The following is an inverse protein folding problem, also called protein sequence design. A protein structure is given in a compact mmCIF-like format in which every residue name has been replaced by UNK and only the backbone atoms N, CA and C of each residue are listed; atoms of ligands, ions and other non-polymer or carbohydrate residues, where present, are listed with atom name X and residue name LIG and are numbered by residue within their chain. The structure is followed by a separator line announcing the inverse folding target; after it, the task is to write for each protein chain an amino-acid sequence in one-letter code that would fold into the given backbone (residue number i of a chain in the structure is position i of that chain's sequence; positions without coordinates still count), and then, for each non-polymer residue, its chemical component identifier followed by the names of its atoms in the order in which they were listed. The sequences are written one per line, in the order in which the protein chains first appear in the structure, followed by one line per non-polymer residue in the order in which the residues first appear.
data_IF_324315422207
#
_entry.id   IF_324315422207
#
_cell.length_a   1.000
_cell.length_b   1.000
_cell.length_c   1.000
_cell.angle_alpha   90.00
_cell.angle_beta   90.00
_cell.angle_gamma   90.00
#
_symmetry.space_group_name_H-M   'P 1'
#
loop_
_entity.id
_entity.type
_entity.pdbx_description
1 polymer ?
#
# COMPACT_ATOMS: atom_id res chain seq x y z
N UNK A 1 -19.45 9.28 5.83
CA UNK A 1 -19.37 8.72 4.54
C UNK A 1 -17.97 8.92 3.69
N UNK A 2 -17.69 8.12 3.89
CA UNK A 2 -16.16 8.26 2.91
C UNK A 2 -16.12 8.09 1.30
N UNK A 3 -16.14 9.07 1.00
CA UNK A 3 -16.18 8.96 -0.59
C UNK A 3 -14.70 8.62 -0.96
N UNK A 4 -14.22 7.90 -2.23
CA UNK A 4 -13.47 7.93 -3.45
C UNK A 4 -13.41 7.71 -4.97
N UNK A 5 -12.48 7.83 -5.55
CA UNK A 5 -12.47 8.50 -6.88
C UNK A 5 -11.86 7.15 -7.51
N UNK A 6 -12.16 6.43 -8.09
CA UNK A 6 -11.44 5.05 -8.62
C UNK A 6 -10.87 5.57 -10.05
N UNK A 7 -9.59 4.99 -10.18
CA UNK A 7 -9.15 5.52 -11.61
C UNK A 7 -8.30 4.56 -11.62
N UNK A 8 -8.13 3.59 -13.15
CA UNK A 8 -6.89 3.08 -13.46
C UNK A 8 -5.86 3.66 -14.01
N UNK A 9 -4.83 2.54 -13.28
CA UNK A 9 -3.36 2.49 -13.77
C UNK A 9 -2.75 1.54 -14.57
N UNK A 10 -2.51 2.15 -15.65
CA UNK A 10 -1.81 0.87 -16.39
C UNK A 10 -0.40 0.03 -16.01
N UNK A 11 -0.58 -1.35 -15.80
CA UNK A 11 0.70 -1.59 -15.42
C UNK A 11 1.79 -1.95 -16.44
N UNK A 12 0.96 -3.39 -17.14
CA UNK A 12 2.45 -3.64 -18.23
C UNK A 12 1.63 -4.55 -19.23
N UNK A 13 2.02 -4.85 -20.87
CA UNK A 13 1.68 -5.46 -21.49
C UNK A 13 0.57 -4.56 -22.83
N UNK A 14 -0.19 -5.52 -23.47
CA UNK A 14 -1.20 -4.72 -24.17
C UNK A 14 -2.09 -4.13 -23.38
N UNK A 15 -2.39 -2.93 -23.73
CA UNK A 15 -3.11 -1.70 -23.21
C UNK A 15 -4.66 -1.88 -23.38
N UNK A 16 -5.14 -2.61 -23.75
CA UNK A 16 -6.94 -3.03 -24.46
C UNK A 16 -7.32 -4.23 -23.54
N UNK A 17 -6.29 -4.80 -23.04
CA UNK A 17 -6.19 -6.03 -21.81
C UNK A 17 -6.63 -5.48 -20.86
N UNK A 18 -7.41 -5.20 -20.34
CA UNK A 18 -7.91 -4.63 -18.81
C UNK A 18 -7.18 -5.67 -17.73
N UNK A 19 -6.88 -6.99 -17.57
CA UNK A 19 -5.72 -7.98 -16.80
C UNK A 19 -4.87 -6.90 -16.37
N UNK A 20 -4.10 -5.69 -17.69
CA UNK A 20 -3.21 -5.07 -17.61
C UNK A 20 -3.05 -3.53 -16.58
N UNK A 21 -4.07 -3.26 -16.37
CA UNK A 21 -4.60 -2.31 -15.62
C UNK A 21 -5.11 -2.59 -13.78
N UNK A 22 -4.55 -1.78 -13.13
CA UNK A 22 -5.02 -2.00 -11.90
C UNK A 22 -5.94 -0.86 -11.60
N UNK A 23 -6.74 -1.02 -10.73
CA UNK A 23 -7.77 -0.12 -9.97
C UNK A 23 -7.15 0.48 -8.83
N UNK A 24 -7.17 1.61 -8.95
CA UNK A 24 -6.71 2.28 -7.88
C UNK A 24 -8.13 3.18 -7.09
N UNK A 25 -8.06 3.13 -5.60
CA UNK A 25 -9.33 4.34 -5.47
C UNK A 25 -8.28 5.35 -4.35
N UNK A 26 -8.64 6.58 -5.47
CA UNK A 26 -8.00 7.95 -4.67
C UNK A 26 -9.00 8.13 -3.31
N UNK A 27 -8.29 7.76 -1.74
CA UNK A 27 -9.23 8.50 -1.06
C UNK A 27 -8.49 10.34 -1.00
N UNK A 28 -9.59 10.94 0.02
CA UNK A 28 -9.38 11.94 0.64
C UNK A 28 -7.88 12.10 1.68
N UNK A 29 -7.31 13.32 1.95
CA UNK A 29 -6.23 13.43 2.72
C UNK A 29 -5.81 13.12 4.07
N UNK A 30 -7.08 13.92 4.52
CA UNK A 30 -7.68 13.21 5.76
C UNK A 30 -7.36 11.79 6.21
N UNK A 31 -8.29 10.82 5.43
CA UNK A 31 -7.89 9.92 5.63
C UNK A 31 -6.52 9.35 5.42
N UNK A 32 -5.41 9.60 4.58
CA UNK A 32 -4.03 9.13 4.09
C UNK A 32 -3.35 9.78 5.76
N UNK A 33 -3.55 10.59 6.16
CA UNK A 33 -3.17 11.27 7.38
C UNK A 33 -3.20 10.89 8.54
N UNK A 34 -4.43 10.22 9.11
CA UNK A 34 -4.75 9.21 10.12
C UNK A 34 -4.13 8.16 9.85
N UNK A 35 -3.93 7.31 8.54
CA UNK A 35 -3.64 6.02 8.32
C UNK A 35 -2.01 6.31 8.89
N UNK A 36 -1.54 7.59 8.30
CA UNK A 36 0.05 7.66 7.89
C UNK A 36 0.47 8.09 9.87
N UNK A 37 -0.06 8.45 10.48
CA UNK A 37 -0.16 8.61 11.69
C UNK A 37 -0.09 6.87 13.05
N UNK A 38 -1.48 6.47 12.61
CA UNK A 38 -1.91 5.02 13.09
C UNK A 38 -0.70 4.41 12.55
N UNK A 39 0.11 4.28 11.29
CA UNK A 39 1.13 3.34 10.86
C UNK A 39 2.41 3.65 11.83
N UNK A 40 3.15 4.61 11.62
CA UNK A 40 3.91 5.20 12.41
C UNK A 40 4.03 5.15 13.63
N UNK A 41 2.76 4.95 15.01
CA UNK A 41 2.79 4.33 15.86
C UNK A 41 2.75 2.72 16.34
N UNK A 42 2.39 1.97 15.13
CA UNK A 42 2.62 0.89 15.04
C UNK A 42 3.59 0.25 14.54
N UNK A 43 4.95 1.20 13.97
CA UNK A 43 5.99 0.99 13.73
C UNK A 43 6.91 -0.06 14.63
N UNK A 44 7.11 0.23 16.07
CA UNK A 44 7.88 -0.31 17.01
C UNK A 44 7.10 -1.76 17.51
N UNK A 45 6.00 -2.20 17.12
CA UNK A 45 5.24 -3.10 17.44
C UNK A 45 5.55 -4.41 16.54
N UNK A 46 5.65 -3.98 15.18
CA UNK A 46 5.56 -4.52 13.86
C UNK A 46 6.94 -5.41 14.30
N UNK A 47 8.48 -5.23 14.35
CA UNK A 47 9.60 -6.49 14.78
C UNK A 47 8.85 -7.45 15.98
N UNK A 48 8.16 -6.84 16.65
CA UNK A 48 7.44 -8.24 17.53
C UNK A 48 6.35 -8.95 16.94
N UNK A 49 5.49 -8.48 16.08
CA UNK A 49 4.76 -9.27 15.63
C UNK A 49 4.26 -10.32 14.33
N UNK A 50 5.03 -9.72 13.49
CA UNK A 50 5.77 -10.20 12.30
C UNK A 50 6.94 -10.72 12.32
N UNK A 51 6.34 -11.80 11.38
CA UNK A 51 7.44 -13.27 10.89
C UNK A 51 8.48 -12.47 9.99
N UNK A 52 9.68 -12.94 10.11
CA UNK A 52 11.14 -12.22 9.53
C UNK A 52 10.79 -12.40 8.36
N UNK A 53 10.45 -13.59 7.59
CA UNK A 53 10.15 -13.40 6.02
C UNK A 53 9.20 -12.61 5.64
N UNK A 54 8.46 -11.58 6.37
CA UNK A 54 7.45 -10.55 5.85
C UNK A 54 8.87 -9.34 5.90
N UNK A 55 9.10 -9.20 3.80
CA UNK A 55 10.15 -8.19 3.71
C UNK A 55 9.76 -6.63 3.91
N UNK A 56 8.39 -6.60 2.93
CA UNK A 56 7.81 -5.38 2.96
C UNK A 56 6.81 -4.45 3.46
N UNK A 57 7.40 -3.14 3.95
CA UNK A 57 6.63 -2.60 4.84
C UNK A 57 6.85 -2.74 6.40
N UNK A 58 8.56 -3.50 6.75
CA UNK A 58 8.82 -3.18 7.93
C UNK A 58 10.44 -2.42 7.79
N UNK A 59 10.70 -1.57 8.93
CA UNK A 59 12.06 -1.08 8.89
C UNK A 59 12.96 -1.94 9.44
N UNK A 60 14.11 -1.50 7.85
CA UNK A 60 15.50 -2.36 8.20
C UNK A 60 15.45 -3.58 7.49
N UNK A 61 14.13 -4.37 6.82
CA UNK A 61 13.88 -4.97 5.89
C UNK A 61 13.60 -4.92 4.80
N UNK A 62 14.54 -6.15 3.85
CA UNK A 62 14.40 -5.91 2.39
C UNK A 62 13.90 -7.21 2.01
N UNK A 63 14.10 -7.28 0.29
CA UNK A 63 14.38 -8.32 -0.07
C UNK A 63 15.48 -8.67 -0.92
N UNK A 64 16.16 -9.48 -0.92
CA UNK A 64 18.00 -9.95 -1.20
C UNK A 64 17.00 -10.16 -2.37
N UNK A 65 17.54 -10.09 -4.16
CA UNK A 65 17.15 -10.43 -5.00
C UNK A 65 19.23 -11.02 -5.18
#
# INVERSE_FOLDING_TARGET
MVVGVLSLLYKKGEVTDLSNWRPLTMLCVDYKLLAKVLADRLRTALPYVVHEDQTCGVEGRSIRL
#
